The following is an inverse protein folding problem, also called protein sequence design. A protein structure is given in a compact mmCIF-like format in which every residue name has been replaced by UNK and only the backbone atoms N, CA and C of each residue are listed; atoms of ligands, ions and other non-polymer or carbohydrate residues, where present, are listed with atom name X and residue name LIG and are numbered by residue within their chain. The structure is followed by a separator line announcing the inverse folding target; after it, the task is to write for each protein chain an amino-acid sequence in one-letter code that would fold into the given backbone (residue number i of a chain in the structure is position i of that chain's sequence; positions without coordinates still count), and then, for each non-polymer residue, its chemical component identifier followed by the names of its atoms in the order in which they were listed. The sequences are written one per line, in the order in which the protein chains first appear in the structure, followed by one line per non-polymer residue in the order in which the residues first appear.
data_IF_390582193270
#
_entry.id   IF_390582193270
#
_cell.length_a   1.000
_cell.length_b   1.000
_cell.length_c   1.000
_cell.angle_alpha   90.00
_cell.angle_beta   90.00
_cell.angle_gamma   90.00
#
_symmetry.space_group_name_H-M   'P 1'
#
loop_
_entity.id
_entity.type
_entity.pdbx_description
1 polymer ?
#
# COMPACT_ATOMS: atom_id res chain seq x y z
N UNK A 1 -8.00 8.12 8.31
CA UNK A 1 -7.95 7.65 9.67
C UNK A 1 -8.81 8.61 10.41
N UNK A 2 -8.23 10.01 10.26
CA UNK A 2 -8.33 11.04 11.20
C UNK A 2 -9.82 11.83 11.08
N UNK A 3 -10.78 11.42 9.75
CA UNK A 3 -12.12 11.41 10.19
C UNK A 3 -13.11 10.39 10.73
N UNK A 4 -12.36 9.59 10.71
CA UNK A 4 -12.75 8.35 11.35
C UNK A 4 -13.07 8.71 12.61
N UNK A 5 -12.02 8.70 13.62
CA UNK A 5 -11.76 9.06 14.39
C UNK A 5 -12.40 10.00 15.48
N UNK A 6 -12.55 11.34 14.53
CA UNK A 6 -13.39 12.67 14.81
C UNK A 6 -14.82 12.33 15.12
N UNK A 7 -15.65 11.42 13.82
CA UNK A 7 -16.80 10.71 13.98
C UNK A 7 -17.13 9.97 15.38
N UNK A 8 -16.23 9.18 15.65
CA UNK A 8 -16.14 8.33 16.93
C UNK A 8 -16.48 9.09 18.03
N UNK A 9 -15.89 10.30 18.38
CA UNK A 9 -15.70 11.34 19.44
C UNK A 9 -17.24 12.12 19.66
N UNK A 10 -17.57 12.17 18.40
CA UNK A 10 -19.13 12.82 18.33
C UNK A 10 -20.20 11.66 19.07
N UNK A 11 -19.91 10.62 18.87
CA UNK A 11 -20.81 9.36 19.35
C UNK A 11 -21.15 9.81 21.03
N UNK A 12 -22.85 9.59 21.66
CA UNK A 12 -23.17 9.68 22.64
C UNK A 12 -22.49 8.87 24.16
N UNK A 13 -22.41 7.28 23.31
CA UNK A 13 -21.93 6.07 23.90
C UNK A 13 -20.75 5.87 22.95
N UNK A 14 -19.29 5.21 24.26
CA UNK A 14 -18.24 5.16 23.47
C UNK A 14 -18.44 3.28 23.03
N UNK A 15 -17.41 3.73 21.85
CA UNK A 15 -17.96 1.93 21.08
C UNK A 15 -16.24 1.51 20.33
N UNK A 16 -16.02 0.66 19.88
CA UNK A 16 -15.05 0.24 19.68
C UNK A 16 -15.15 -0.01 18.09
N UNK A 17 -14.58 0.76 17.19
CA UNK A 17 -14.83 0.10 15.82
C UNK A 17 -13.23 -0.57 14.62
N UNK A 18 -13.82 -1.03 14.12
CA UNK A 18 -12.80 -1.35 13.06
C UNK A 18 -13.03 -0.39 11.61
N UNK A 19 -11.68 0.22 11.28
CA UNK A 19 -11.46 0.94 10.39
C UNK A 19 -10.58 0.56 9.38
N UNK A 20 -11.27 0.06 8.24
CA UNK A 20 -10.20 -1.11 7.03
C UNK A 20 -11.25 -0.63 5.65
N UNK A 21 -10.89 -0.48 4.70
CA UNK A 21 -11.06 -0.66 3.28
C UNK A 21 -11.97 -1.88 2.69
N UNK A 22 -11.66 -3.27 3.63
CA UNK A 22 -12.46 -4.28 3.65
C UNK A 22 -11.45 -5.21 2.28
N UNK A 23 -10.79 -4.60 1.84
CA UNK A 23 -9.35 -5.29 0.51
C UNK A 23 -8.58 -5.31 1.09
N UNK A 24 -7.95 -6.35 0.51
CA UNK A 24 -6.21 -6.89 1.53
C UNK A 24 -5.08 -7.18 -0.51
N UNK A 25 -4.07 -6.93 0.02
CA UNK A 25 -3.20 -6.65 -1.52
C UNK A 25 -2.19 -7.26 -1.08
N UNK A 26 -1.16 -7.71 -1.93
CA UNK A 26 -0.10 -7.79 -1.80
C UNK A 26 1.37 -6.70 -1.76
N UNK A 27 2.44 -7.07 -1.22
CA UNK A 27 3.12 -6.12 -1.55
C UNK A 27 4.11 -6.47 -3.04
N UNK A 28 3.85 -7.84 -3.61
CA UNK A 28 3.65 -7.35 -5.36
C UNK A 28 2.93 -6.58 -5.89
N UNK A 29 1.66 -6.77 -5.70
CA UNK A 29 1.17 -5.89 -6.29
C UNK A 29 1.22 -4.34 -6.29
N UNK A 30 1.73 -3.94 -4.90
CA UNK A 30 1.69 -2.91 -4.42
C UNK A 30 2.97 -2.34 -5.36
N UNK A 31 3.92 -3.24 -5.48
CA UNK A 31 5.21 -3.27 -6.84
C UNK A 31 4.78 -2.61 -8.18
N UNK A 32 3.62 -3.57 -8.39
CA UNK A 32 3.65 -3.42 -9.85
C UNK A 32 2.58 -2.27 -10.08
N UNK A 33 2.07 -1.77 -9.03
CA UNK A 33 1.09 -0.64 -9.64
C UNK A 33 1.69 0.85 -9.06
N UNK A 34 2.62 0.75 -8.34
CA UNK A 34 4.11 2.01 -8.22
C UNK A 34 4.58 1.96 -9.49
N UNK A 35 5.37 0.80 -9.98
CA UNK A 35 5.67 0.94 -11.45
C UNK A 35 5.07 1.49 -12.71
N UNK A 36 3.31 1.01 -13.21
CA UNK A 36 2.76 1.82 -13.49
C UNK A 36 2.40 2.89 -13.46
N UNK A 37 2.31 3.42 -12.09
CA UNK A 37 2.14 4.62 -12.35
C UNK A 37 3.53 5.70 -12.19
N UNK A 38 4.43 5.05 -13.08
CA UNK A 38 5.87 5.90 -14.03
C UNK A 38 5.66 5.17 -15.50
N UNK A 39 4.45 4.90 -15.78
CA UNK A 39 5.12 3.72 -17.16
C UNK A 39 6.07 2.90 -16.95
N UNK A 40 6.33 2.38 -15.97
CA UNK A 40 6.94 1.04 -16.09
C UNK A 40 6.41 -0.14 -15.57
N UNK A 41 6.59 -1.40 -16.86
CA UNK A 41 6.23 -2.74 -16.22
C UNK A 41 7.54 -3.80 -15.60
N UNK A 42 6.63 -4.44 -14.53
CA UNK A 42 7.63 -5.21 -13.63
C UNK A 42 7.31 -7.12 -14.71
N UNK A 43 8.54 -7.36 -15.09
CA UNK A 43 8.65 -8.89 -14.97
C UNK A 43 9.34 -9.85 -14.24
N UNK A 44 8.05 -10.36 -13.75
CA UNK A 44 9.15 -11.34 -12.20
C UNK A 44 10.03 -12.74 -12.83
N UNK A 45 11.06 -12.89 -12.55
CA UNK A 45 11.73 -14.01 -12.98
C UNK A 45 12.56 -14.36 -11.94
N UNK A 46 12.79 -15.96 -11.72
CA UNK A 46 13.66 -16.42 -10.96
C UNK A 46 15.16 -16.12 -10.70
N UNK A 47 16.26 -15.58 -10.14
CA UNK A 47 17.38 -15.92 -10.08
C UNK A 47 18.17 -16.37 -9.08
N UNK A 48 18.53 -17.68 -8.94
CA UNK A 48 19.61 -18.30 -8.18
C UNK A 48 18.88 -18.84 -6.61
N UNK A 49 17.47 -18.96 -6.83
CA UNK A 49 16.52 -19.41 -5.78
C UNK A 49 15.71 -18.02 -5.05
N UNK A 50 16.09 -16.85 -5.74
CA UNK A 50 15.52 -15.86 -5.07
C UNK A 50 14.86 -15.37 -5.98
N UNK A 51 13.54 -14.53 -5.97
CA UNK A 51 12.57 -13.78 -6.96
C UNK A 51 13.12 -12.06 -7.39
N UNK A 52 13.27 -11.74 -8.66
CA UNK A 52 13.39 -10.50 -9.29
C UNK A 52 12.73 -9.91 -9.87
N UNK A 53 12.66 -8.73 -10.03
CA UNK A 53 11.59 -7.48 -10.80
C UNK A 53 12.59 -6.91 -11.44
N UNK A 54 11.94 -7.32 -12.87
CA UNK A 54 12.94 -6.51 -14.42
C UNK A 54 11.81 -5.72 -14.82
N UNK A 55 12.48 -4.24 -15.39
CA UNK A 55 11.98 -3.57 -16.18
C UNK A 55 11.80 -4.58 -17.79
N UNK A 56 10.64 -4.49 -17.66
CA UNK A 56 10.20 -4.97 -19.46
C UNK A 56 10.95 -4.09 -20.75
N UNK A 57 10.98 -2.79 -20.17
CA UNK A 57 11.43 -2.21 -21.70
C UNK A 57 13.30 -2.26 -21.41
N UNK A 58 13.63 -2.09 -20.21
CA UNK A 58 15.35 -2.12 -20.28
C UNK A 58 15.74 -3.42 -20.14
N UNK A 59 15.18 -3.82 -19.53
CA UNK A 59 16.02 -5.43 -18.92
C UNK A 59 16.87 -5.53 -17.78
N UNK A 60 16.53 -3.83 -17.20
CA UNK A 60 17.43 -3.67 -15.45
C UNK A 60 16.57 -4.33 -14.64
N UNK A 61 17.38 -5.23 -13.46
CA UNK A 61 16.76 -5.43 -12.56
C UNK A 61 16.54 -4.24 -11.63
N UNK A 62 15.19 -4.13 -11.19
CA UNK A 62 14.54 -2.83 -10.49
C UNK A 62 14.25 -3.71 -9.63
N UNK A 63 13.82 -4.94 -8.93
CA UNK A 63 13.73 -5.22 -7.87
C UNK A 63 14.58 -6.38 -7.10
N UNK A 64 14.84 -6.30 -6.12
CA UNK A 64 15.80 -7.58 -6.08
C UNK A 64 15.04 -8.23 -4.08
N UNK A 65 14.65 -9.72 -3.70
CA UNK A 65 14.45 -10.26 -2.59
C UNK A 65 15.70 -10.21 -1.68
N UNK A 66 15.86 -9.45 -0.52
CA UNK A 66 17.09 -9.93 0.97
C UNK A 66 15.89 -10.38 1.86
N UNK A 67 16.83 -11.47 1.93
CA UNK A 67 15.68 -11.81 3.28
C UNK A 67 16.15 -11.38 4.59
N UNK A 68 17.17 -10.64 4.77
CA UNK A 68 17.30 -10.06 6.04
C UNK A 68 16.15 -9.19 6.09
N UNK A 69 15.28 -8.59 5.41
CA UNK A 69 13.77 -8.18 5.51
C UNK A 69 13.15 -8.84 6.21
N UNK A 70 12.83 -10.11 6.34
CA UNK A 70 12.30 -11.11 6.63
C UNK A 70 12.11 -10.91 8.20
N UNK A 71 10.64 -10.78 9.06
CA UNK A 71 10.49 -10.68 9.81
C UNK A 71 10.22 -12.48 10.30
N UNK A 72 11.05 -12.79 12.37
CA UNK A 72 10.70 -13.88 12.03
C UNK A 72 9.15 -14.19 12.61
N UNK A 73 8.30 -13.87 12.68
CA UNK A 73 6.89 -13.87 12.82
C UNK A 73 6.19 -12.87 11.71
N UNK A 74 6.09 -14.08 10.91
CA UNK A 74 5.20 -13.30 9.63
C UNK A 74 3.51 -12.75 10.04
N UNK A 75 2.88 -12.29 9.45
CA UNK A 75 1.57 -12.24 9.57
C UNK A 75 1.02 -12.16 8.33
N UNK A 76 0.44 -13.45 7.84
CA UNK A 76 0.20 -13.96 6.36
C UNK A 76 -0.80 -12.85 5.75
N UNK A 77 -2.13 -12.71 6.77
CA UNK A 77 -3.04 -11.96 5.80
C UNK A 77 -3.77 -10.85 7.13
N UNK A 78 -4.13 -9.49 6.61
CA UNK A 78 -4.91 -8.26 7.40
C UNK A 78 -6.43 -8.69 6.63
N UNK A 79 -7.02 -8.58 6.59
CA UNK A 79 -8.76 -7.99 6.05
C UNK A 79 -9.70 -7.30 7.35
N UNK A 80 -9.81 -6.19 7.54
CA UNK A 80 -10.57 -5.99 8.42
C UNK A 80 -12.02 -5.57 7.71
N UNK A 81 -12.64 -5.46 8.94
CA UNK A 81 -14.23 -5.55 8.49
C UNK A 81 -15.30 -4.39 9.16
N UNK A 82 -15.11 -3.32 8.34
CA UNK A 82 -15.66 -1.87 8.90
C UNK A 82 -17.20 -1.67 8.54
N UNK A 83 -18.08 -2.82 8.66
CA UNK A 83 -19.75 -2.79 8.79
C UNK A 83 -19.94 -2.08 9.90
N UNK A 84 -19.86 -2.23 10.91
CA UNK A 84 -20.16 -1.45 11.86
C UNK A 84 -19.75 -0.23 11.82
N UNK A 85 -18.68 0.55 11.57
CA UNK A 85 -18.30 1.76 11.42
C UNK A 85 -19.19 2.27 10.26
N UNK A 86 -19.36 1.89 9.25
CA UNK A 86 -20.48 2.24 7.81
C UNK A 86 -21.82 2.33 8.38
N UNK A 87 -22.68 1.36 9.52
CA UNK A 87 -23.78 1.90 10.46
C UNK A 87 -24.04 2.67 10.70
N UNK A 88 -22.96 2.57 11.51
CA UNK A 88 -23.29 3.55 12.65
C UNK A 88 -22.59 5.03 12.63
N UNK A 89 -21.62 5.52 11.66
CA UNK A 89 -20.63 6.16 11.65
C UNK A 89 -21.34 7.18 10.29
N UNK A 90 -21.69 6.38 9.60
CA UNK A 90 -21.74 6.40 8.18
C UNK A 90 -20.46 6.31 7.68
N UNK A 91 -19.17 6.00 7.99
CA UNK A 91 -18.29 6.38 7.35
C UNK A 91 -17.42 5.15 6.13
N UNK A 92 -16.90 5.28 5.41
CA UNK A 92 -16.15 5.37 4.19
C UNK A 92 -15.24 5.34 3.70
N UNK A 93 -14.18 4.21 3.28
CA UNK A 93 -13.06 4.84 2.50
C UNK A 93 -13.26 5.43 1.77
N UNK A 94 -12.44 7.00 1.25
CA UNK A 94 -12.47 7.64 0.08
C UNK A 94 -11.44 7.61 -0.87
N UNK A 95 -10.66 6.64 -0.33
CA UNK A 95 -9.47 6.53 -1.29
C UNK A 95 -9.31 5.08 -1.48
N UNK A 96 -9.03 4.59 -2.66
CA UNK A 96 -8.60 3.15 -3.02
C UNK A 96 -7.32 2.85 -3.00
N UNK A 97 -7.01 1.74 -3.24
CA UNK A 97 -6.29 0.81 -3.39
C UNK A 97 -4.98 1.52 -4.36
N UNK A 98 -6.01 1.48 -5.69
CA UNK A 98 -4.53 2.20 -7.26
C UNK A 98 -4.75 4.08 -6.35
N UNK A 99 -5.63 4.62 -6.57
CA UNK A 99 -5.34 5.89 -6.05
C UNK A 99 -4.45 6.47 -4.98
N UNK A 100 -4.25 5.20 -4.04
CA UNK A 100 -3.33 5.27 -2.70
C UNK A 100 -2.39 5.24 -3.24
N UNK A 101 -1.67 4.72 -3.96
CA UNK A 101 0.00 4.30 -4.44
C UNK A 101 0.21 5.41 -5.70
N UNK A 102 -0.50 5.83 -6.44
CA UNK A 102 -0.59 7.02 -7.44
C UNK A 102 -0.10 7.90 -6.76
N UNK A 103 -1.04 8.58 -5.61
CA UNK A 103 -0.33 9.77 -4.93
C UNK A 103 0.10 9.63 -4.06
N UNK A 104 1.19 7.66 -3.85
CA UNK A 104 2.36 8.15 -3.03
C UNK A 104 2.92 8.65 -4.22
N UNK A 105 3.50 7.79 -5.58
CA UNK A 105 4.20 7.92 -6.15
C UNK A 105 4.58 9.62 -6.46
N UNK A 106 3.21 10.06 -6.88
CA UNK A 106 3.18 11.19 -7.52
C UNK A 106 3.98 12.03 -6.47
N UNK A 107 4.19 12.12 -4.96
CA UNK A 107 3.98 12.52 -4.15
C UNK A 107 6.05 12.53 -4.19
N UNK A 108 6.47 11.71 -4.39
CA UNK A 108 8.05 11.52 -4.13
C UNK A 108 8.50 11.48 -5.56
N UNK A 109 8.00 11.58 -6.47
CA UNK A 109 8.68 12.18 -7.80
C UNK A 109 8.83 13.77 -7.73
N UNK A 110 7.51 14.42 -7.09
CA UNK A 110 7.72 15.57 -6.87
C UNK A 110 8.85 16.34 -6.02
N UNK A 111 9.46 15.43 -5.18
CA UNK A 111 10.92 15.09 -3.82
C UNK A 111 11.70 15.27 -4.31
N UNK A 112 12.26 14.17 -5.25
CA UNK A 112 13.23 14.41 -5.85
C UNK A 112 13.72 15.63 -6.97
N UNK A 113 12.34 15.57 -7.97
CA UNK A 113 12.43 16.69 -8.86
C UNK A 113 12.38 17.93 -7.86
N UNK A 114 12.78 18.41 -6.85
CA UNK A 114 12.92 19.14 -5.79
C UNK A 114 14.35 18.85 -5.52
N UNK A 115 15.22 18.18 -5.88
CA UNK A 115 16.44 17.78 -4.99
C UNK A 115 16.18 17.24 -3.29
N UNK A 116 14.97 16.56 -2.61
CA UNK A 116 14.49 16.75 -1.79
C UNK A 116 14.89 15.10 -1.47
N UNK A 117 15.70 14.48 -1.64
CA UNK A 117 16.42 13.18 -1.60
C UNK A 117 16.52 12.77 -0.32
N UNK A 118 16.02 11.62 0.89
CA UNK A 118 16.69 11.50 1.84
C UNK A 118 17.04 9.85 1.78
N UNK A 119 18.42 9.63 1.78
CA UNK A 119 19.04 8.65 1.50
C UNK A 119 19.76 8.68 3.04
#
# INVERSE_FOLDING_TARGET
MGKAMWMMLQQKNPKDYVIATGKTHSVREFAEKAAQAIDLEIEWMADKDDEVGVSKDTGDTIITVNKSFNRPAEIDHLLGDSRLANNELGWKPEVDFEGLVEMMVQSDLKRVEQGAVWF
#
